data_IF_650637086263
#
_entry.id   IF_650637086263
#
_cell.length_a   1.000
_cell.length_b   1.000
_cell.length_c   1.000
_cell.angle_alpha   90.00
_cell.angle_beta   90.00
_cell.angle_gamma   90.00
#
_symmetry.space_group_name_H-M   'P 1'
#
loop_
_entity.id
_entity.type
_entity.pdbx_description
1 polymer ?
#
# COMPACT_ATOMS: atom_id res chain seq x y z
N UNK A 1 1.88 1.16 -15.97
CA UNK A 1 2.61 2.21 -16.22
C UNK A 1 4.14 1.77 -15.05
N UNK A 2 5.14 2.88 -15.19
CA UNK A 2 6.51 1.88 -14.39
C UNK A 2 6.35 2.69 -13.85
N UNK A 3 7.18 2.10 -12.42
CA UNK A 3 7.26 2.65 -11.00
C UNK A 3 8.00 4.28 -10.50
N UNK A 4 8.42 4.74 -11.77
CA UNK A 4 8.78 6.20 -11.65
C UNK A 4 7.67 7.15 -12.28
N UNK A 5 6.42 6.59 -12.95
CA UNK A 5 5.27 7.25 -13.24
C UNK A 5 4.29 6.98 -12.37
N UNK A 6 4.13 6.26 -11.48
CA UNK A 6 3.55 5.53 -10.45
C UNK A 6 4.06 6.65 -9.40
N UNK A 7 5.07 6.95 -9.10
CA UNK A 7 5.13 7.52 -7.93
C UNK A 7 4.99 9.06 -8.51
N UNK A 8 5.26 9.57 -9.47
CA UNK A 8 4.95 11.37 -9.96
C UNK A 8 3.30 10.98 -9.96
N UNK A 9 2.63 10.21 -10.29
CA UNK A 9 1.09 10.79 -10.29
C UNK A 9 0.38 10.87 -8.40
N UNK A 10 1.30 9.95 -7.27
CA UNK A 10 1.38 9.92 -6.20
C UNK A 10 1.53 10.90 -5.36
N UNK A 11 2.40 11.97 -6.31
CA UNK A 11 3.14 13.48 -5.41
C UNK A 11 4.19 13.41 -4.71
N UNK A 12 4.60 12.20 -4.59
CA UNK A 12 5.88 11.67 -3.80
C UNK A 12 6.84 12.16 -4.63
N UNK A 13 7.80 13.00 -3.91
CA UNK A 13 9.20 13.06 -4.15
C UNK A 13 10.06 11.89 -2.88
N UNK A 14 10.53 11.17 -4.27
CA UNK A 14 11.51 9.88 -3.53
C UNK A 14 11.35 8.71 -2.59
N UNK A 15 9.64 8.08 -2.90
CA UNK A 15 9.92 6.76 -2.01
C UNK A 15 10.71 5.94 -2.73
N UNK A 16 11.92 5.60 -2.12
CA UNK A 16 12.29 4.85 -1.95
C UNK A 16 12.53 3.53 -1.80
N UNK A 17 11.77 3.13 -1.00
CA UNK A 17 11.09 1.52 -0.05
C UNK A 17 9.51 1.93 0.01
N UNK A 18 9.13 0.94 -1.12
CA UNK A 18 7.42 0.80 -1.21
C UNK A 18 6.93 -0.05 -1.80
N UNK A 19 6.15 -0.94 -1.23
CA UNK A 19 5.29 -2.47 -1.33
C UNK A 19 3.85 -2.02 -2.58
N UNK A 20 3.43 -2.91 -3.67
CA UNK A 20 2.33 -2.50 -4.14
C UNK A 20 1.01 -4.08 -3.96
N UNK A 21 0.33 -3.76 -3.46
CA UNK A 21 -0.69 -4.75 -3.67
C UNK A 21 -1.77 -4.21 -3.91
N UNK A 22 -2.95 -5.17 -4.32
CA UNK A 22 -4.34 -4.83 -5.37
C UNK A 22 -5.02 -4.95 -4.32
N UNK A 23 -5.39 -5.41 -3.21
CA UNK A 23 -6.43 -5.11 -2.38
C UNK A 23 -8.16 -4.93 -2.82
N UNK A 24 -8.20 -5.30 -4.39
CA UNK A 24 -9.27 -5.03 -4.83
C UNK A 24 -10.17 -5.54 -4.45
N UNK A 25 -10.27 -6.50 -3.40
CA UNK A 25 -11.32 -7.31 -2.66
C UNK A 25 -10.83 -8.00 -1.37
N UNK A 26 -10.31 -6.81 -0.79
CA UNK A 26 -9.90 -6.07 0.63
C UNK A 26 -8.18 -6.27 0.88
N UNK A 27 -8.40 -6.57 2.06
CA UNK A 27 -6.70 -6.45 2.24
C UNK A 27 -5.96 -7.51 2.46
N UNK A 28 -5.19 -7.81 1.48
CA UNK A 28 -4.59 -9.43 1.93
C UNK A 28 -3.58 -9.69 2.94
N UNK A 29 -3.24 -10.83 3.03
CA UNK A 29 -3.04 -11.25 4.42
C UNK A 29 -0.85 -10.61 4.64
N UNK A 30 -0.80 -10.58 3.16
CA UNK A 30 0.72 -10.16 2.89
C UNK A 30 0.99 -8.94 2.96
N UNK A 31 0.05 -7.86 3.47
CA UNK A 31 0.04 -6.56 3.54
C UNK A 31 0.92 -6.68 5.15
N UNK A 32 -0.23 -7.50 5.47
CA UNK A 32 0.39 -7.65 7.62
C UNK A 32 1.97 -8.02 7.52
N UNK A 33 2.26 -8.90 6.66
CA UNK A 33 3.50 -9.49 6.73
C UNK A 33 4.88 -8.16 6.06
N UNK A 34 4.13 -7.41 5.22
CA UNK A 34 5.43 -6.21 4.57
C UNK A 34 5.12 -5.22 5.91
N UNK A 35 3.53 -4.97 6.57
CA UNK A 35 3.72 -4.16 7.64
C UNK A 35 4.81 -4.37 8.62
N UNK A 36 4.83 -5.83 9.06
CA UNK A 36 6.17 -6.31 9.95
C UNK A 36 7.20 -6.26 9.62
N UNK A 37 7.54 -6.09 8.26
CA UNK A 37 8.97 -6.25 7.61
C UNK A 37 9.44 -4.57 7.89
N UNK A 38 8.86 -4.10 6.94
CA UNK A 38 8.85 -2.40 7.30
C UNK A 38 9.14 -1.92 8.84
N UNK A 39 7.97 -2.38 10.08
CA UNK A 39 7.90 -1.94 11.21
C UNK A 39 9.37 -2.53 12.20
N UNK A 40 10.13 -3.50 11.50
CA UNK A 40 11.19 -3.94 12.07
C UNK A 40 12.51 -3.34 11.42
N UNK A 41 12.50 -2.84 10.31
CA UNK A 41 13.38 -2.50 9.03
C UNK A 41 13.44 -1.01 9.09
N UNK A 42 14.09 -0.39 8.23
CA UNK A 42 13.91 1.35 7.95
C UNK A 42 12.69 1.80 7.84
N UNK A 43 11.31 0.72 8.00
CA UNK A 43 9.95 1.86 7.71
C UNK A 43 9.82 1.21 5.99
N UNK A 44 8.57 2.14 5.26
CA UNK A 44 8.36 1.48 3.93
C UNK A 44 7.16 2.13 3.66
N UNK A 45 6.70 2.43 2.19
CA UNK A 45 5.09 2.55 1.83
C UNK A 45 4.39 1.56 1.42
N UNK A 46 3.30 1.44 1.75
CA UNK A 46 1.97 -0.03 1.41
C UNK A 46 1.36 1.22 0.78
N UNK A 47 1.41 1.04 -0.68
CA UNK A 47 0.34 0.95 -1.50
C UNK A 47 -0.54 -0.04 -1.85
N UNK A 48 -2.07 0.55 -1.27
CA UNK A 48 -2.97 -0.81 -1.45
C UNK A 48 -3.94 0.08 -3.15
N UNK A 49 -4.23 -1.21 -3.63
CA UNK A 49 -5.20 -0.82 -5.30
C UNK A 49 -4.17 -0.64 -6.32
N UNK A 50 -3.27 -0.94 -6.21
CA UNK A 50 -2.16 -1.07 -7.46
C UNK A 50 -1.91 -2.42 -7.40
N UNK A 51 -1.55 -3.01 -9.07
CA UNK A 51 -1.29 -4.50 -9.15
C UNK A 51 0.25 -4.11 -9.86
N UNK A 52 1.20 -5.17 -9.37
CA UNK A 52 2.64 -5.08 -10.17
C UNK A 52 2.45 -6.48 -10.79
N UNK A 53 2.74 -6.17 -12.34
CA UNK A 53 3.04 -7.54 -13.27
C UNK A 53 4.29 -7.41 -13.68
N UNK A 54 5.26 -8.34 -13.74
CA UNK A 54 6.28 -8.42 -14.57
C UNK A 54 5.73 -8.18 -16.00
N UNK A 55 6.87 -7.75 -17.30
CA UNK A 55 6.50 -7.91 -18.69
C UNK A 55 7.52 -7.71 -18.98
N UNK A 56 8.24 -8.97 -19.95
CA UNK A 56 9.33 -9.38 -20.75
C UNK A 56 10.98 -8.76 -19.48
N UNK A 57 10.85 -8.67 -18.18
CA UNK A 57 11.80 -8.49 -17.42
C UNK A 57 11.15 -7.45 -16.55
N UNK A 58 10.92 -6.16 -16.70
CA UNK A 58 10.16 -5.30 -16.25
C UNK A 58 8.68 -5.07 -15.39
N UNK A 59 9.05 -4.45 -14.63
CA UNK A 59 7.91 -3.92 -13.68
C UNK A 59 6.94 -2.82 -14.52
N UNK A 60 5.88 -3.83 -14.20
CA UNK A 60 4.60 -2.74 -14.61
C UNK A 60 3.64 -2.62 -13.39
N UNK A 61 3.08 -1.48 -13.75
CA UNK A 61 2.13 -0.93 -12.11
C UNK A 61 0.68 -0.94 -12.69
N UNK A 62 -0.26 -1.21 -12.46
CA UNK A 62 -1.44 -0.93 -12.92
C UNK A 62 -2.35 -0.60 -11.42
N UNK A 63 -3.32 0.21 -11.87
CA UNK A 63 -4.14 0.98 -10.79
C UNK A 63 -5.35 0.13 -11.02
N UNK A 64 -5.77 -0.55 -10.41
CA UNK A 64 -7.20 -1.48 -9.85
C UNK A 64 -8.20 -0.65 -8.93
N UNK A 65 -7.82 0.29 -8.16
CA UNK A 65 -8.26 0.73 -7.19
C UNK A 65 -8.62 -0.38 -5.78
N UNK A 66 -9.30 0.40 -4.94
CA UNK A 66 -10.11 0.03 -3.62
C UNK A 66 -11.30 0.13 -3.53
N UNK A 67 -12.23 -1.49 -3.49
CA UNK A 67 -13.27 -1.57 -3.20
C UNK A 67 -13.71 -1.57 -1.87
N UNK A 68 -14.63 -0.52 -1.01
CA UNK A 68 -14.82 -0.19 0.46
C UNK A 68 -13.53 0.25 1.39
N UNK A 69 -12.98 1.65 0.63
CA UNK A 69 -11.85 2.14 0.90
C UNK A 69 -12.15 2.73 2.37
N UNK A 70 -13.43 3.24 3.16
CA UNK A 70 -13.43 3.45 4.24
C UNK A 70 -13.31 2.17 5.44
N UNK A 71 -13.71 0.99 4.50
CA UNK A 71 -13.55 -0.72 5.49
C UNK A 71 -12.38 -0.66 5.38
N UNK A 72 -11.28 -0.39 4.56
CA UNK A 72 -9.67 -0.99 4.43
C UNK A 72 -9.20 0.05 5.61
N UNK A 73 -9.62 1.36 5.41
CA UNK A 73 -8.91 2.04 6.28
C UNK A 73 -8.96 2.11 7.64
N UNK A 74 -10.37 1.82 8.33
CA UNK A 74 -10.96 1.50 9.40
C UNK A 74 -10.22 0.46 10.10
N UNK A 75 -10.03 -0.78 9.14
CA UNK A 75 -9.39 -1.83 9.33
C UNK A 75 -7.68 -1.97 9.54
N UNK A 76 -7.24 -0.98 8.61
CA UNK A 76 -5.56 -0.78 8.79
C UNK A 76 -5.41 0.42 9.97
N UNK A 77 -6.12 1.26 10.29
CA UNK A 77 -6.08 2.22 11.48
C UNK A 77 -5.96 1.47 13.02
N UNK A 78 -7.18 0.71 12.74
CA UNK A 78 -7.58 -0.62 13.96
C UNK A 78 -6.47 -1.43 14.22
N UNK A 79 -5.73 -2.32 13.04
CA UNK A 79 -5.10 -3.00 13.13
C UNK A 79 -3.41 -2.59 13.46
N UNK A 80 -3.42 -1.71 12.72
CA UNK A 80 -1.50 -0.93 13.09
C UNK A 80 -1.74 -0.43 14.46
N UNK A 81 -2.90 -0.09 14.95
CA UNK A 81 -2.82 0.49 16.64
C UNK A 81 -2.92 -1.02 17.29
N UNK A 82 -3.62 -2.21 17.47
CA UNK A 82 -3.55 -3.35 17.92
C UNK A 82 -2.76 -3.32 18.56
N UNK A 83 -1.98 -3.89 19.32
CA UNK A 83 -1.29 -4.92 20.21
C UNK A 83 -1.74 -6.55 20.13
N UNK A 84 -2.59 -6.54 19.69
CA UNK A 84 -2.86 -8.00 19.33
C UNK A 84 -2.16 -8.76 18.24
N UNK A 85 -2.27 -7.91 16.87
CA UNK A 85 -1.25 -8.19 15.78
C UNK A 85 0.04 -7.94 15.84
N UNK A 86 0.53 -6.95 16.09
CA UNK A 86 1.64 -6.65 16.73
C UNK A 86 2.14 -6.62 18.44
N UNK A 87 3.15 -6.29 18.60
CA UNK A 87 3.83 -6.51 19.92
C UNK A 87 4.22 -5.13 20.42
N UNK A 88 3.77 -4.14 19.60
CA UNK A 88 3.78 -2.51 19.65
C UNK A 88 2.34 -1.88 18.47
N UNK A 89 2.22 -0.98 19.35
CA UNK A 89 1.47 0.33 17.52
C UNK A 89 2.41 0.45 17.20
N UNK A 90 2.11 0.53 15.83
CA UNK A 90 2.66 0.39 14.44
C UNK A 90 2.29 2.35 14.52
N UNK A 91 2.89 3.72 14.35
CA UNK A 91 2.72 4.50 13.72
C UNK A 91 2.59 4.83 12.40
N UNK A 92 1.74 4.67 11.34
CA UNK A 92 1.34 4.74 10.14
C UNK A 92 0.46 5.69 9.59
N UNK A 93 0.84 6.85 9.09
CA UNK A 93 -0.25 7.14 8.47
C UNK A 93 -0.87 6.72 7.31
N UNK A 94 -2.32 6.37 7.23
CA UNK A 94 -3.22 6.21 6.01
C UNK A 94 -3.63 7.33 5.27
N UNK A 95 -3.26 7.43 4.09
CA UNK A 95 -3.30 8.22 3.02
C UNK A 95 -4.19 8.31 1.82
N UNK A 96 -5.16 8.49 1.30
CA UNK A 96 -6.08 8.45 -0.02
C UNK A 96 -5.52 9.10 -0.72
N UNK A 97 -5.00 8.55 -2.37
CA UNK A 97 -5.20 9.21 -3.57
C UNK A 97 -6.56 9.03 -4.16
N UNK A 98 -6.57 10.17 -5.17
CA UNK A 98 -7.83 9.60 -6.50
C UNK A 98 -6.72 9.54 -7.76
N UNK A 99 -6.45 8.49 -8.38
CA UNK A 99 -5.98 8.64 -9.81
C UNK A 99 -6.73 8.00 -10.55
N UNK A 100 -6.71 8.87 -11.91
CA UNK A 100 -7.68 7.83 -13.23
C UNK A 100 -9.22 7.74 -12.51
N UNK A 101 -10.09 8.55 -11.38
CA UNK A 101 -11.29 8.06 -10.98
C UNK A 101 -10.90 6.84 -9.83
N UNK A 102 -9.96 6.52 -9.77
CA UNK A 102 -10.10 4.96 -8.73
C UNK A 102 -9.11 5.76 -7.29
N UNK A 103 -9.52 5.22 -6.32
CA UNK A 103 -9.13 5.49 -5.05
C UNK A 103 -8.20 4.01 -4.87
N UNK A 104 -6.73 4.67 -4.35
CA UNK A 104 -6.10 4.05 -3.96
C UNK A 104 -5.38 4.50 -2.08
#
# INVERSE_FOLDING_TARGET
MTKRELLKRLNGSEWDDFEVKEASGGIPKSVWETVSAFSNGSGGWILLGVRENRIDGTSVYEIVGLQNVEKIEQTMSSTLRSTTKFNTPILASVERFDIDGNTV
#
